data_IF_899494274550
#
_entry.id   IF_899494274550
#
_cell.length_a   1.000
_cell.length_b   1.000
_cell.length_c   1.000
_cell.angle_alpha   90.00
_cell.angle_beta   90.00
_cell.angle_gamma   90.00
#
_symmetry.space_group_name_H-M   'P 1'
#
loop_
_entity.id
_entity.type
_entity.pdbx_description
1 polymer ?
#
# COMPACT_ATOMS: atom_id res chain seq x y z
N UNK A 1 2.83 11.61 -26.34
CA UNK A 1 1.07 11.02 -26.08
C UNK A 1 1.06 12.07 -25.90
N UNK A 2 1.10 13.09 -24.90
CA UNK A 2 0.41 14.61 -24.27
C UNK A 2 0.26 15.25 -25.72
N UNK A 3 1.19 15.23 -26.63
CA UNK A 3 0.95 16.47 -27.64
C UNK A 3 -0.06 16.11 -28.80
N UNK A 4 -0.33 14.64 -28.65
CA UNK A 4 -1.49 13.74 -29.77
C UNK A 4 -3.12 14.12 -28.42
N UNK A 5 -3.28 13.89 -27.13
CA UNK A 5 -4.08 14.58 -26.91
C UNK A 5 -4.36 15.93 -26.42
N UNK A 6 -3.41 16.98 -26.42
CA UNK A 6 -3.56 18.27 -27.32
C UNK A 6 -4.19 18.34 -28.02
N UNK A 7 -3.69 17.88 -29.35
CA UNK A 7 -4.41 18.18 -30.62
C UNK A 7 -5.87 17.65 -30.82
N UNK A 8 -6.05 16.42 -30.09
CA UNK A 8 -7.63 15.82 -30.10
C UNK A 8 -8.61 16.76 -29.33
N UNK A 9 -8.06 17.47 -28.31
CA UNK A 9 -9.16 18.19 -27.60
C UNK A 9 -9.12 17.16 -26.47
N UNK A 10 -7.87 16.18 -25.91
CA UNK A 10 -8.79 15.43 -24.84
C UNK A 10 -7.87 15.72 -23.46
N UNK A 11 -8.16 15.26 -22.38
CA UNK A 11 -7.51 15.51 -21.26
C UNK A 11 -5.91 15.04 -20.91
N UNK A 12 -5.07 15.80 -20.96
CA UNK A 12 -3.29 15.24 -20.73
C UNK A 12 -3.22 14.54 -19.46
N UNK A 13 -1.99 13.79 -19.79
CA UNK A 13 -1.71 12.31 -18.51
C UNK A 13 -0.44 13.72 -17.98
N UNK A 14 -0.74 13.68 -16.26
CA UNK A 14 -0.01 14.45 -15.56
C UNK A 14 0.87 13.74 -15.13
N UNK A 15 0.91 12.43 -15.23
CA UNK A 15 2.31 11.51 -14.51
C UNK A 15 2.43 10.90 -15.47
N UNK A 16 4.12 10.48 -15.79
CA UNK A 16 4.52 9.21 -16.76
C UNK A 16 4.12 7.70 -16.29
N UNK A 17 4.34 7.80 -15.24
CA UNK A 17 4.57 6.06 -14.25
C UNK A 17 2.89 5.99 -14.55
N UNK A 18 2.09 6.67 -13.97
CA UNK A 18 0.54 6.47 -14.29
C UNK A 18 0.34 6.41 -15.63
N UNK A 19 0.26 7.18 -16.73
CA UNK A 19 0.19 6.90 -17.83
C UNK A 19 0.44 5.27 -18.62
N UNK A 20 2.48 5.07 -18.06
CA UNK A 20 2.42 3.46 -18.39
C UNK A 20 1.50 2.15 -18.04
N UNK A 21 1.64 2.38 -16.91
CA UNK A 21 1.04 1.70 -15.91
C UNK A 21 -0.73 1.75 -16.49
N UNK A 22 -1.16 2.29 -16.40
CA UNK A 22 -3.28 2.27 -17.22
C UNK A 22 -2.76 1.72 -18.79
N UNK A 23 -1.43 2.72 -19.18
CA UNK A 23 -1.54 1.74 -20.66
C UNK A 23 -1.19 0.25 -21.18
N UNK A 24 -1.01 -0.03 -19.62
CA UNK A 24 -0.34 -1.54 -20.01
C UNK A 24 -1.87 -2.35 -19.75
N UNK A 25 -2.61 -1.71 -18.72
CA UNK A 25 -3.78 -2.23 -18.10
C UNK A 25 -5.04 -1.92 -19.00
N UNK A 26 -4.51 -1.33 -20.21
CA UNK A 26 -5.68 -1.57 -21.05
C UNK A 26 -6.54 -2.49 -21.29
N UNK A 27 -8.48 -2.81 -21.54
CA UNK A 27 -8.55 -4.15 -22.19
C UNK A 27 -8.43 -4.16 -23.72
N UNK A 28 -8.80 -3.06 -24.39
CA UNK A 28 -8.17 -3.14 -25.75
C UNK A 28 -6.91 -3.10 -26.13
N UNK A 29 -6.54 -4.13 -26.64
CA UNK A 29 -4.72 -3.62 -27.08
C UNK A 29 -4.27 -2.75 -28.31
N UNK A 30 -5.81 -2.84 -28.69
CA UNK A 30 -5.53 -1.43 -29.96
C UNK A 30 -4.95 0.14 -29.42
N UNK A 31 -5.74 0.02 -28.12
CA UNK A 31 -5.10 1.28 -26.82
C UNK A 31 -4.00 1.41 -26.71
N UNK A 32 -3.46 0.47 -26.21
CA UNK A 32 -2.25 0.02 -25.62
C UNK A 32 -1.31 -0.08 -26.57
N UNK A 33 -1.22 -0.37 -27.86
CA UNK A 33 -0.21 -0.23 -28.78
C UNK A 33 -0.45 1.55 -29.46
N UNK A 34 -1.89 1.78 -29.50
CA UNK A 34 -1.25 3.23 -29.90
C UNK A 34 -0.28 4.14 -29.14
N UNK A 35 0.11 3.78 -28.38
CA UNK A 35 0.83 4.33 -27.11
C UNK A 35 1.91 3.88 -26.76
N UNK A 36 2.99 4.80 -27.70
CA UNK A 36 4.40 4.36 -27.73
C UNK A 36 5.65 4.39 -26.44
N UNK A 37 4.84 3.06 -25.61
CA UNK A 37 5.96 2.59 -24.54
C UNK A 37 7.10 2.64 -24.80
N UNK A 38 7.75 2.99 -23.92
CA UNK A 38 9.64 2.24 -24.04
C UNK A 38 9.54 1.19 -22.79
N UNK A 39 10.15 0.17 -23.04
CA UNK A 39 10.87 -0.70 -22.26
C UNK A 39 12.46 -0.64 -21.66
N UNK A 40 13.09 -0.39 -20.54
CA UNK A 40 14.16 -0.59 -20.21
C UNK A 40 14.13 -1.71 -18.98
N UNK A 41 15.37 -2.51 -19.13
CA UNK A 41 15.51 -3.84 -18.36
C UNK A 41 16.64 -3.05 -17.35
N UNK A 42 16.14 -3.36 -16.49
CA UNK A 42 17.33 -3.01 -14.73
C UNK A 42 17.86 -4.14 -14.25
N UNK A 43 17.89 -5.32 -14.48
CA UNK A 43 18.56 -6.90 -13.95
C UNK A 43 17.98 -7.72 -15.02
N UNK A 44 19.09 -8.94 -15.00
CA UNK A 44 18.98 -10.25 -15.97
C UNK A 44 19.45 -11.27 -14.89
N UNK A 45 18.38 -12.02 -14.30
CA UNK A 45 18.02 -13.15 -13.51
C UNK A 45 18.78 -14.20 -14.13
N UNK A 46 20.08 -14.39 -13.56
CA UNK A 46 20.37 -15.50 -14.08
C UNK A 46 21.95 -15.96 -13.19
N UNK A 47 22.41 -16.68 -12.40
CA UNK A 47 23.25 -17.34 -11.64
C UNK A 47 24.80 -17.47 -12.16
N UNK A 48 24.68 -16.90 -13.75
CA UNK A 48 25.94 -17.45 -14.36
C UNK A 48 26.73 -16.21 -14.97
N UNK A 49 26.57 -15.00 -14.13
CA UNK A 49 27.42 -13.95 -14.60
C UNK A 49 27.94 -13.26 -12.96
N UNK A 50 29.29 -13.18 -13.45
CA UNK A 50 30.25 -12.46 -12.12
C UNK A 50 29.67 -11.03 -11.85
N UNK A 51 29.49 -10.37 -12.62
CA UNK A 51 29.18 -9.13 -11.89
C UNK A 51 27.93 -8.76 -12.70
N UNK A 52 27.41 -7.60 -11.99
CA UNK A 52 25.88 -6.75 -12.32
C UNK A 52 26.41 -5.64 -13.76
N UNK A 53 27.76 -5.57 -13.83
CA UNK A 53 27.91 -4.56 -15.18
C UNK A 53 27.73 -5.69 -16.31
N UNK A 54 28.49 -6.71 -16.12
CA UNK A 54 28.33 -8.13 -17.55
C UNK A 54 26.86 -8.14 -17.91
N UNK A 55 26.19 -8.13 -16.47
CA UNK A 55 24.36 -8.63 -16.62
C UNK A 55 24.22 -7.02 -17.50
N UNK A 56 24.38 -6.26 -17.48
CA UNK A 56 23.89 -5.14 -18.13
C UNK A 56 24.20 -4.93 -19.67
N UNK A 57 25.55 -5.50 -19.92
CA UNK A 57 26.11 -5.82 -20.92
C UNK A 57 25.64 -6.67 -22.13
N UNK A 58 25.00 -8.01 -21.32
CA UNK A 58 24.41 -9.11 -21.88
C UNK A 58 22.45 -8.18 -21.67
N UNK A 59 22.47 -7.55 -21.28
CA UNK A 59 21.12 -7.05 -21.75
C UNK A 59 20.83 -6.51 -22.89
N UNK A 60 22.29 -5.85 -23.14
CA UNK A 60 22.18 -4.74 -24.09
C UNK A 60 22.45 -5.42 -25.29
N UNK A 61 23.58 -6.42 -24.85
CA UNK A 61 23.87 -7.26 -26.52
C UNK A 61 22.08 -8.34 -27.13
N UNK A 62 21.15 -8.86 -25.90
CA UNK A 62 19.99 -8.92 -26.25
C UNK A 62 19.17 -8.18 -27.21
N UNK A 63 19.50 -6.69 -27.27
CA UNK A 63 18.58 -5.84 -27.45
C UNK A 63 17.86 -5.18 -27.27
N UNK A 64 17.86 -5.38 -25.57
CA UNK A 64 16.86 -4.30 -24.73
C UNK A 64 17.70 -3.20 -24.22
N UNK A 65 16.93 -2.28 -24.04
CA UNK A 65 17.17 -0.72 -23.18
C UNK A 65 17.72 -0.80 -21.68
N UNK A 66 19.06 -0.60 -21.05
CA UNK A 66 19.27 -0.11 -19.53
C UNK A 66 19.34 1.13 -19.62
N UNK A 67 19.26 1.48 -18.66
CA UNK A 67 20.03 2.86 -17.98
C UNK A 67 21.16 3.41 -18.28
N UNK A 68 21.23 4.21 -19.28
CA UNK A 68 22.58 4.98 -19.39
C UNK A 68 23.88 5.16 -18.24
N UNK A 69 22.93 5.12 -16.97
CA UNK A 69 23.87 5.56 -15.90
C UNK A 69 24.24 4.02 -15.21
N UNK A 70 23.79 3.41 -15.43
CA UNK A 70 24.67 1.80 -15.20
C UNK A 70 26.36 2.20 -15.25
N UNK A 71 26.62 3.07 -14.30
CA UNK A 71 28.04 2.94 -14.15
C UNK A 71 29.13 2.46 -12.86
N UNK A 72 30.04 1.77 -12.72
CA UNK A 72 30.97 1.48 -12.02
C UNK A 72 31.51 2.13 -11.41
N UNK A 73 32.17 1.85 -9.93
CA UNK A 73 32.81 2.96 -8.94
C UNK A 73 33.26 1.97 -8.48
N UNK A 74 35.35 2.51 -8.08
CA UNK A 74 35.84 1.82 -6.91
C UNK A 74 36.15 2.38 -5.71
N UNK A 75 35.39 3.59 -5.52
CA UNK A 75 35.12 4.03 -4.46
C UNK A 75 33.62 4.98 -3.96
N UNK A 76 33.63 5.01 -2.43
CA UNK A 76 32.57 5.57 -1.88
C UNK A 76 32.32 7.18 -2.50
N UNK A 77 33.68 7.97 -2.65
CA UNK A 77 33.59 9.43 -2.68
C UNK A 77 33.18 9.19 -4.27
N UNK A 78 33.30 8.28 -5.40
CA UNK A 78 33.20 8.76 -7.02
C UNK A 78 31.63 8.75 -6.74
N UNK A 79 30.72 7.31 -6.15
CA UNK A 79 29.45 7.21 -5.74
C UNK A 79 28.54 8.20 -5.53
N UNK A 80 29.53 9.21 -4.78
CA UNK A 80 28.95 10.17 -4.18
C UNK A 80 28.50 11.04 -4.96
N UNK A 81 29.95 11.27 -5.74
CA UNK A 81 29.95 12.31 -6.49
C UNK A 81 28.90 12.11 -7.99
N UNK A 82 28.65 10.99 -8.53
CA UNK A 82 27.84 10.55 -8.93
C UNK A 82 26.56 10.68 -8.76
N UNK A 83 26.06 10.67 -7.58
CA UNK A 83 24.60 10.99 -6.73
C UNK A 83 24.65 12.65 -7.23
N UNK A 84 25.47 13.67 -6.87
CA UNK A 84 25.17 14.51 -6.73
C UNK A 84 25.15 15.06 -8.53
N UNK A 85 26.02 14.35 -9.10
CA UNK A 85 25.27 14.92 -10.52
C UNK A 85 23.99 14.23 -11.02
N UNK A 86 24.26 13.20 -11.06
CA UNK A 86 22.73 13.13 -11.51
C UNK A 86 21.54 13.84 -11.02
N UNK A 87 21.53 14.25 -9.92
CA UNK A 87 20.73 14.82 -8.93
C UNK A 87 20.74 16.34 -10.04
N UNK A 88 21.79 16.99 -10.45
CA UNK A 88 21.69 18.02 -11.44
C UNK A 88 20.76 17.85 -12.73
N UNK A 89 21.43 16.80 -13.11
CA UNK A 89 20.75 16.57 -14.77
C UNK A 89 19.41 15.72 -14.61
N UNK A 90 19.02 15.05 -13.57
CA UNK A 90 17.83 14.29 -13.44
C UNK A 90 16.22 14.92 -14.03
N UNK A 91 16.11 16.20 -14.26
CA UNK A 91 15.22 16.70 -14.78
C UNK A 91 14.84 17.16 -16.39
N UNK A 92 16.81 16.53 -17.23
CA UNK A 92 16.34 16.44 -18.39
C UNK A 92 16.64 15.31 -19.03
N UNK A 93 16.42 14.69 -18.24
CA UNK A 93 16.22 12.52 -18.36
C UNK A 93 15.60 12.43 -19.45
N UNK A 94 14.74 11.44 -20.11
CA UNK A 94 13.86 11.30 -20.68
C UNK A 94 13.04 10.71 -20.03
N UNK A 95 13.18 10.26 -19.14
CA UNK A 95 12.42 9.84 -17.80
C UNK A 95 12.04 10.62 -16.39
N UNK A 96 11.22 10.11 -15.70
CA UNK A 96 11.25 10.85 -14.08
C UNK A 96 11.96 10.05 -13.70
N UNK A 97 13.07 10.43 -12.51
CA UNK A 97 13.92 9.32 -11.37
C UNK A 97 13.93 9.74 -10.16
N UNK A 98 13.54 9.13 -8.80
CA UNK A 98 13.09 9.67 -7.50
C UNK A 98 14.09 9.48 -7.14
N UNK A 99 15.29 8.78 -7.52
CA UNK A 99 16.45 8.33 -7.20
C UNK A 99 17.24 7.57 -8.08
N UNK A 100 18.39 7.09 -7.36
CA UNK A 100 18.84 5.89 -7.79
C UNK A 100 19.56 4.13 -6.92
N UNK A 101 19.81 3.77 -7.39
CA UNK A 101 20.23 2.56 -6.68
C UNK A 101 21.30 2.22 -6.58
N UNK A 102 22.19 1.90 -5.50
CA UNK A 102 23.58 1.38 -5.66
C UNK A 102 24.08 0.39 -5.21
N UNK A 103 24.45 -0.66 -6.01
CA UNK A 103 24.37 -2.00 -5.72
C UNK A 103 26.06 -2.58 -5.83
N UNK A 104 26.21 -3.33 -5.37
CA UNK A 104 27.66 -4.46 -5.24
C UNK A 104 27.61 -4.78 -6.58
N UNK A 105 28.79 -4.94 -7.04
CA UNK A 105 28.97 -5.18 -8.62
C UNK A 105 29.36 -6.42 -8.47
N UNK A 106 29.95 -7.36 -7.53
CA UNK A 106 30.24 -8.94 -7.33
C UNK A 106 28.77 -9.59 -7.17
N UNK A 107 28.28 -10.38 -8.06
CA UNK A 107 27.21 -11.04 -7.96
C UNK A 107 27.02 -12.30 -6.62
N UNK A 108 28.27 -12.90 -6.50
CA UNK A 108 28.92 -13.58 -5.61
C UNK A 108 28.67 -13.24 -4.23
N UNK A 109 28.82 -12.39 -4.36
CA UNK A 109 29.29 -10.96 -2.59
C UNK A 109 27.58 -10.57 -2.43
N UNK A 110 26.68 -10.49 -3.28
CA UNK A 110 25.73 -9.81 -3.56
C UNK A 110 24.66 -11.01 -3.06
N UNK A 111 24.88 -11.99 -3.84
CA UNK A 111 23.81 -13.42 -3.28
C UNK A 111 24.29 -14.03 -2.25
N UNK A 112 25.40 -13.89 -1.36
CA UNK A 112 25.90 -14.18 -0.33
C UNK A 112 25.16 -13.11 1.16
N UNK A 113 25.06 -11.86 0.58
CA UNK A 113 24.40 -10.95 1.53
C UNK A 113 22.87 -11.14 1.95
N UNK A 114 22.28 -12.54 0.82
CA UNK A 114 21.01 -12.18 0.98
C UNK A 114 19.86 -11.00 0.87
N UNK A 115 18.90 -11.85 1.17
CA UNK A 115 17.86 -10.80 0.88
C UNK A 115 16.67 -10.92 2.31
N UNK A 116 16.38 -9.77 2.71
CA UNK A 116 15.15 -9.81 3.77
C UNK A 116 14.11 -9.04 3.16
N UNK A 117 12.84 -10.41 3.33
CA UNK A 117 11.76 -10.06 2.71
C UNK A 117 11.98 -9.90 1.44
N UNK A 118 11.69 -8.80 0.39
CA UNK A 118 12.01 -8.72 -1.30
C UNK A 118 13.07 -7.16 -1.41
N UNK A 119 13.82 -7.26 -0.17
CA UNK A 119 15.03 -6.56 -0.14
C UNK A 119 16.70 -6.70 -0.28
N UNK A 120 16.80 -6.88 -1.21
CA UNK A 120 18.78 -7.39 -1.13
C UNK A 120 19.66 -6.65 -0.38
N UNK A 121 20.32 -7.24 0.56
CA UNK A 121 21.28 -6.59 1.83
C UNK A 121 22.34 -6.18 0.83
N UNK A 122 22.59 -6.31 -0.40
CA UNK A 122 23.53 -5.88 -1.35
C UNK A 122 23.64 -4.70 -1.90
N UNK A 123 22.40 -3.96 -1.63
CA UNK A 123 21.66 -3.21 -2.61
C UNK A 123 20.76 -1.94 -1.70
N UNK A 124 21.21 -0.20 -1.85
CA UNK A 124 20.59 0.75 -1.19
C UNK A 124 19.98 1.62 -2.21
N UNK A 125 18.88 2.24 -2.15
CA UNK A 125 18.15 3.20 -2.56
C UNK A 125 18.60 4.56 -1.96
N UNK A 126 19.24 5.08 -2.95
CA UNK A 126 18.95 7.23 -2.51
C UNK A 126 18.12 7.17 -2.61
N UNK A 127 17.48 8.61 -2.25
CA UNK A 127 16.31 9.29 -2.98
C UNK A 127 16.80 10.83 -2.89
N UNK A 128 16.60 10.88 -4.03
CA UNK A 128 16.62 12.85 -3.95
C UNK A 128 15.65 13.62 -2.97
N UNK A 129 15.81 14.69 -2.43
CA UNK A 129 14.83 15.38 -2.25
C UNK A 129 13.26 15.25 -2.73
N UNK A 130 11.94 15.18 -1.97
CA UNK A 130 11.05 15.14 -2.47
C UNK A 130 10.87 16.65 -2.75
N UNK A 131 9.57 16.51 -4.17
CA UNK A 131 9.20 18.04 -4.05
C UNK A 131 7.72 18.19 -3.47
N UNK A 132 8.21 19.59 -3.29
CA UNK A 132 6.91 20.28 -1.69
C UNK A 132 6.41 21.19 -2.20
N UNK A 133 5.27 21.89 -2.16
CA UNK A 133 4.32 22.83 -2.35
C UNK A 133 3.57 22.89 -1.20
N UNK A 134 2.97 24.28 -1.58
CA UNK A 134 2.12 24.88 -0.24
C UNK A 134 0.91 25.00 -0.45
N UNK A 135 -0.18 24.17 0.50
CA UNK A 135 -1.55 24.32 0.34
C UNK A 135 -1.95 24.93 1.46
N UNK A 136 -3.52 25.40 1.69
CA UNK A 136 -4.29 25.32 2.71
C UNK A 136 -5.37 24.06 3.21
N UNK A 137 -4.96 24.10 4.64
CA UNK A 137 -5.98 23.09 5.17
C UNK A 137 -7.33 23.55 5.06
N UNK A 138 -8.23 22.66 4.94
CA UNK A 138 -9.50 22.84 4.53
C UNK A 138 -10.46 21.88 5.64
N UNK A 139 -9.91 21.00 5.98
CA UNK A 139 -10.99 20.34 6.54
C UNK A 139 -10.18 19.12 7.38
N UNK A 140 -10.14 18.08 8.23
CA UNK A 140 -9.82 16.54 8.71
C UNK A 140 -10.79 16.29 9.14
N UNK A 141 -10.75 14.81 8.43
CA UNK A 141 -11.82 13.63 8.73
C UNK A 141 -10.86 12.74 8.99
N UNK A 142 -11.73 12.25 10.08
CA UNK A 142 -11.20 10.44 10.46
C UNK A 142 -11.98 9.30 9.78
N UNK A 143 -10.63 8.79 9.51
CA UNK A 143 -10.58 7.17 8.60
C UNK A 143 -10.75 6.13 9.61
N UNK A 144 -11.92 5.14 9.41
CA UNK A 144 -11.64 3.93 10.42
C UNK A 144 -10.84 2.69 9.52
N UNK A 145 -9.88 2.01 9.75
CA UNK A 145 -8.73 1.43 9.09
C UNK A 145 -9.44 -0.18 9.71
N UNK A 146 -9.59 -1.16 9.10
CA UNK A 146 -10.18 -2.36 9.26
C UNK A 146 -9.73 -2.98 10.79
N UNK A 147 -8.73 -2.71 11.29
CA UNK A 147 -8.32 -2.96 12.73
C UNK A 147 -9.34 -1.96 13.84
N UNK A 148 -10.16 -1.60 13.18
CA UNK A 148 -10.61 -0.40 13.82
C UNK A 148 -10.03 0.84 14.09
N UNK A 149 -8.90 1.34 13.60
CA UNK A 149 -7.97 2.62 14.14
C UNK A 149 -8.40 3.30 13.27
N UNK A 150 -8.50 4.74 14.17
CA UNK A 150 -9.29 5.89 13.47
C UNK A 150 -7.57 6.61 12.90
N UNK A 151 -7.53 7.15 11.60
CA UNK A 151 -6.72 7.56 11.54
C UNK A 151 -7.08 9.08 10.65
N UNK A 152 -6.59 10.28 11.31
CA UNK A 152 -6.98 11.34 10.73
C UNK A 152 -6.05 11.71 8.93
N UNK A 153 -7.20 12.32 8.32
CA UNK A 153 -6.75 12.63 6.87
C UNK A 153 -7.12 14.41 7.17
N UNK A 154 -6.09 14.83 6.82
CA UNK A 154 -6.33 16.43 5.92
C UNK A 154 -6.36 16.25 4.70
N UNK A 155 -7.40 17.29 4.21
CA UNK A 155 -8.06 17.76 3.03
C UNK A 155 -7.63 19.11 2.90
N UNK A 156 -7.29 18.95 1.34
CA UNK A 156 -6.63 20.48 1.42
C UNK A 156 -7.58 21.43 0.20
N UNK A 157 -7.21 22.07 -0.34
CA UNK A 157 -7.08 23.04 -1.46
C UNK A 157 -6.04 22.20 -2.40
N UNK A 158 -6.45 21.65 -3.51
CA UNK A 158 -6.04 20.88 -4.47
C UNK A 158 -4.53 21.86 -5.08
N UNK A 159 -3.69 21.44 -4.81
CA UNK A 159 -1.98 21.87 -5.37
C UNK A 159 -1.49 20.42 -5.97
N UNK A 160 -0.56 20.81 -6.92
CA UNK A 160 0.28 19.94 -7.67
C UNK A 160 1.62 19.53 -7.24
N UNK A 161 1.60 18.20 -6.62
CA UNK A 161 3.00 17.95 -5.92
C UNK A 161 4.05 16.65 -7.06
N UNK A 162 4.85 16.56 -7.62
CA UNK A 162 5.75 16.01 -8.26
C UNK A 162 4.50 15.44 -9.16
N UNK A 163 3.84 15.96 -10.30
CA UNK A 163 3.20 15.91 -11.36
C UNK A 163 1.31 15.06 -11.08
N UNK A 164 1.52 15.32 -10.15
CA UNK A 164 0.12 14.72 -9.27
C UNK A 164 -0.67 15.57 -8.53
N UNK A 165 -1.80 15.84 -8.92
CA UNK A 165 -3.25 16.83 -7.84
C UNK A 165 -2.86 16.29 -6.88
N UNK A 166 -2.74 16.95 -5.74
CA UNK A 166 -2.97 16.03 -3.87
C UNK A 166 -4.20 17.09 -3.22
N UNK A 167 -4.83 16.35 -2.64
CA UNK A 167 -6.43 16.90 -2.00
C UNK A 167 -6.09 16.27 -0.46
N UNK A 168 -5.03 15.17 -0.60
CA UNK A 168 -5.70 14.37 0.78
C UNK A 168 -4.09 14.15 1.46
N UNK A 169 -3.88 14.22 2.74
CA UNK A 169 -2.53 13.59 3.25
C UNK A 169 -2.96 12.81 4.54
N UNK A 170 -2.50 11.88 5.04
CA UNK A 170 -2.46 11.17 6.26
C UNK A 170 -1.44 12.12 7.24
N UNK A 171 -2.36 11.70 8.22
CA UNK A 171 -2.13 12.60 9.80
C UNK A 171 -1.22 11.30 10.77
N UNK A 172 -1.33 10.41 10.32
CA UNK A 172 -0.97 9.63 11.36
C UNK A 172 -1.91 8.75 12.08
N UNK A 173 -1.93 9.61 13.27
CA UNK A 173 -2.46 10.15 14.56
C UNK A 173 -2.43 11.45 15.35
N UNK A 174 -3.45 11.04 16.11
CA UNK A 174 -3.91 12.32 16.84
C UNK A 174 -2.44 13.06 17.45
N UNK A 175 -1.37 12.64 17.86
CA UNK A 175 -0.08 13.08 18.28
C UNK A 175 0.58 13.82 17.37
N UNK A 176 0.16 13.28 16.11
CA UNK A 176 0.77 14.15 14.80
C UNK A 176 0.27 15.17 14.36
N UNK A 177 -0.92 15.69 15.06
CA UNK A 177 -1.77 16.74 15.01
C UNK A 177 -1.03 17.63 15.95
N UNK A 178 -1.26 17.28 17.08
CA UNK A 178 -0.28 18.39 18.31
C UNK A 178 0.94 18.39 18.03
N UNK A 179 1.77 17.74 17.49
CA UNK A 179 3.38 17.47 16.59
C UNK A 179 3.39 18.73 16.08
N UNK A 180 2.03 18.97 15.12
CA UNK A 180 2.54 19.98 13.90
C UNK A 180 1.68 21.08 14.51
N UNK A 181 0.97 21.35 15.75
CA UNK A 181 0.21 22.24 16.19
C UNK A 181 -0.54 23.10 14.92
N UNK A 182 -1.02 21.66 14.02
CA UNK A 182 -1.74 21.68 12.56
C UNK A 182 -3.51 22.23 13.09
N UNK A 183 -3.69 23.25 12.55
CA UNK A 183 -4.96 23.80 12.50
C UNK A 183 -5.91 23.43 11.18
N UNK A 184 -7.53 23.98 11.51
CA UNK A 184 -8.02 23.73 10.11
C UNK A 184 -7.86 25.31 9.85
N UNK A 185 -7.68 25.37 8.37
CA UNK A 185 -7.56 26.75 8.19
C UNK A 185 -6.17 27.08 7.76
N UNK A 186 -5.13 26.36 8.35
CA UNK A 186 -3.30 26.54 8.21
C UNK A 186 -2.97 26.83 6.92
N UNK A 187 -1.97 27.04 6.94
CA UNK A 187 -1.08 27.15 5.41
C UNK A 187 -0.35 25.85 5.79
N UNK A 188 0.12 24.97 4.91
CA UNK A 188 0.75 23.82 5.22
C UNK A 188 2.09 24.06 4.05
N UNK A 189 3.08 23.43 3.98
CA UNK A 189 3.99 22.48 2.97
C UNK A 189 3.83 20.81 3.36
N UNK A 190 3.61 20.69 1.69
CA UNK A 190 3.06 18.90 1.65
C UNK A 190 4.56 18.44 0.97
N UNK A 191 4.85 17.21 0.92
CA UNK A 191 5.76 16.84 0.25
C UNK A 191 4.94 15.15 -0.49
N UNK A 192 5.68 14.80 -0.83
CA UNK A 192 5.05 12.90 -1.19
C UNK A 192 6.47 12.01 -0.58
N UNK A 193 6.02 11.58 0.18
CA UNK A 193 7.24 10.27 0.32
C UNK A 193 7.61 9.50 -0.46
N UNK A 194 8.28 9.15 -0.99
CA UNK A 194 8.90 8.29 -2.30
C UNK A 194 7.69 8.46 -3.41
N UNK A 195 7.51 9.64 -3.63
CA UNK A 195 6.71 10.20 -4.76
C UNK A 195 5.15 9.71 -4.80
N UNK A 196 5.11 9.37 -4.05
CA UNK A 196 3.67 7.96 -4.05
C UNK A 196 2.34 9.09 -2.21
N UNK A 197 3.38 8.86 -1.24
CA UNK A 197 2.21 9.52 -0.12
C UNK A 197 2.54 10.70 -0.09
N UNK A 198 1.19 11.52 0.19
CA UNK A 198 1.02 13.01 0.75
C UNK A 198 1.28 13.33 1.76
N UNK A 199 2.19 13.95 3.08
CA UNK A 199 2.49 14.23 3.97
C UNK A 199 2.69 15.53 4.59
N UNK A 200 1.87 15.98 5.61
CA UNK A 200 2.49 17.43 6.27
C UNK A 200 3.98 17.60 6.20
N UNK A 201 4.97 18.03 5.55
CA UNK A 201 6.32 18.47 6.54
C UNK A 201 6.09 19.47 7.53
N UNK A 202 5.36 20.64 7.18
CA UNK A 202 5.42 21.99 8.25
C UNK A 202 3.77 22.75 8.04
N UNK A 203 3.66 23.19 9.27
CA UNK A 203 3.08 24.44 9.25
C UNK A 203 3.17 25.91 9.06
N UNK A 204 3.06 26.37 8.14
CA UNK A 204 3.94 27.78 8.17
C UNK A 204 2.88 28.77 9.51
N UNK A 205 3.49 28.53 10.40
CA UNK A 205 2.21 29.56 11.74
C UNK A 205 2.46 30.79 11.51
N UNK A 206 3.09 31.32 10.95
CA UNK A 206 3.10 32.84 10.44
C UNK A 206 2.24 33.67 9.14
N UNK A 207 1.79 32.59 8.33
CA UNK A 207 0.57 32.67 7.69
C UNK A 207 -0.52 32.21 7.85
N UNK A 208 -0.72 32.11 9.48
CA UNK A 208 -1.76 31.14 10.43
C UNK A 208 -2.96 32.46 10.58
N UNK A 209 -4.23 32.38 9.83
CA UNK A 209 -5.56 33.23 9.87
C UNK A 209 -5.76 33.09 11.38
N UNK A 210 -6.44 34.33 11.66
CA UNK A 210 -7.56 34.36 13.20
C UNK A 210 -8.49 33.32 12.87
N UNK A 211 -8.51 32.97 11.89
CA UNK A 211 -9.99 32.22 11.60
C UNK A 211 -9.61 30.76 11.58
N UNK A 212 -8.06 30.73 11.80
CA UNK A 212 -8.04 29.32 11.97
C UNK A 212 -8.49 28.28 13.27
N UNK A 213 -9.21 27.22 13.10
CA UNK A 213 -9.78 26.50 13.89
C UNK A 213 -8.84 25.36 14.71
N UNK A 214 -8.76 25.27 16.25
CA UNK A 214 -7.96 23.71 16.95
C UNK A 214 -9.14 22.78 16.42
N UNK A 215 -8.17 21.73 16.15
CA UNK A 215 -8.74 20.42 15.83
C UNK A 215 -8.72 19.21 17.04
N UNK A 216 -9.90 19.65 17.48
CA UNK A 216 -10.66 18.70 18.41
C UNK A 216 -10.69 17.02 18.22
N UNK A 217 -9.79 16.06 18.33
CA UNK A 217 -9.44 14.70 18.13
C UNK A 217 -11.00 13.94 18.54
N UNK A 218 -11.21 13.65 19.84
CA UNK A 218 -12.20 12.65 20.38
C UNK A 218 -13.37 13.72 19.81
N UNK A 219 -13.61 15.13 19.65
CA UNK A 219 -15.08 15.61 19.44
C UNK A 219 -15.49 15.14 17.82
N UNK A 220 -14.20 15.04 16.90
CA UNK A 220 -14.03 15.01 15.88
C UNK A 220 -14.86 13.33 15.39
N UNK A 221 -13.83 12.76 16.98
CA UNK A 221 -14.41 11.01 16.40
C UNK A 221 -16.06 10.86 16.58
N UNK A 222 -16.58 11.98 18.11
CA UNK A 222 -17.99 11.30 18.40
C UNK A 222 -18.74 12.51 17.13
N UNK A 223 -18.61 13.09 16.35
CA UNK A 223 -19.01 14.02 15.59
C UNK A 223 -19.64 13.03 13.84
N UNK A 224 -18.29 12.25 13.99
CA UNK A 224 -18.38 11.58 12.66
C UNK A 224 -19.07 10.63 12.33
N UNK A 225 -18.77 9.70 13.59
CA UNK A 225 -19.07 8.51 14.51
C UNK A 225 -19.85 8.45 15.44
N UNK A 226 -21.12 8.69 15.45
CA UNK A 226 -22.13 8.97 17.08
C UNK A 226 -22.00 7.24 17.50
N UNK A 227 -22.34 6.64 16.44
CA UNK A 227 -22.54 5.59 16.87
C UNK A 227 -21.77 4.61 17.46
N UNK A 228 -20.45 4.96 17.54
CA UNK A 228 -19.21 3.93 17.84
C UNK A 228 -18.50 4.83 19.39
N UNK A 229 -18.07 3.94 19.89
CA UNK A 229 -17.26 4.16 20.99
C UNK A 229 -15.95 3.79 20.80
N UNK A 230 -14.98 5.10 21.14
CA UNK A 230 -13.51 4.49 21.12
C UNK A 230 -12.81 5.26 21.88
N UNK A 231 -11.75 4.16 21.93
CA UNK A 231 -10.64 3.59 23.38
C UNK A 231 -9.12 4.27 22.94
N UNK A 232 -8.43 4.69 23.55
CA UNK A 232 -6.85 4.83 23.51
C UNK A 232 -6.48 4.01 24.15
N UNK A 233 -5.70 2.67 23.90
CA UNK A 233 -5.39 1.71 24.36
C UNK A 233 -3.79 2.15 25.28
N UNK A 234 -3.53 2.18 26.22
CA UNK A 234 -2.50 2.24 27.11
C UNK A 234 -1.19 1.60 25.99
N UNK A 235 -0.35 2.65 26.25
CA UNK A 235 0.99 2.52 25.30
C UNK A 235 0.52 2.67 23.11
N UNK A 236 -0.69 2.60 23.21
CA UNK A 236 -1.04 3.05 21.34
C UNK A 236 -0.83 4.61 21.44
N UNK A 237 -0.57 5.30 20.09
CA UNK A 237 -0.55 6.47 19.92
C UNK A 237 -2.13 6.47 19.24
N UNK A 238 -3.05 5.23 18.38
CA UNK A 238 -4.06 5.07 17.83
C UNK A 238 -5.19 5.41 18.64
N UNK A 239 -6.32 5.90 18.62
CA UNK A 239 -7.68 5.50 19.01
C UNK A 239 -8.25 4.40 18.15
N UNK A 240 -8.88 3.42 18.79
CA UNK A 240 -9.93 2.15 18.29
C UNK A 240 -11.17 2.19 18.54
N UNK A 241 -12.08 1.94 17.97
CA UNK A 241 -13.22 1.49 18.00
C UNK A 241 -13.21 0.24 19.11
N UNK A 242 -14.22 0.47 19.88
CA UNK A 242 -13.95 -0.31 21.18
C UNK A 242 -15.19 -1.39 20.63
N UNK A 243 -15.51 -2.61 20.80
CA UNK A 243 -16.06 -3.71 20.98
C UNK A 243 -16.07 -3.93 18.52
N UNK A 244 -15.85 -5.49 18.60
CA UNK A 244 -15.83 -6.00 17.65
C UNK A 244 -16.92 -6.14 16.39
N UNK A 245 -18.50 -5.57 16.79
CA UNK A 245 -19.31 -6.21 16.32
C UNK A 245 -20.33 -4.91 15.46
N UNK A 246 -19.72 -3.89 15.16
CA UNK A 246 -19.44 -2.86 14.36
C UNK A 246 -19.74 -3.25 12.82
N UNK A 247 -20.72 -3.16 11.60
CA UNK A 247 -20.73 -3.19 10.82
C UNK A 247 -19.71 -2.81 9.58
N UNK A 248 -18.90 -1.91 10.23
CA UNK A 248 -17.76 -0.63 10.29
C UNK A 248 -16.59 -1.49 10.09
N UNK A 249 -16.39 -2.00 10.84
CA UNK A 249 -15.14 -3.30 11.52
C UNK A 249 -15.09 -4.31 10.62
N UNK A 250 -16.61 -5.41 10.37
CA UNK A 250 -17.00 -5.79 9.17
C UNK A 250 -16.66 -5.59 8.02
N UNK A 251 -17.27 -4.50 7.58
CA UNK A 251 -17.11 -3.79 5.91
C UNK A 251 -15.45 -3.51 6.03
N UNK A 252 -14.59 -3.47 6.58
CA UNK A 252 -13.04 -3.29 6.46
C UNK A 252 -12.56 -4.78 6.37
N UNK A 253 -12.72 -5.12 7.93
CA UNK A 253 -12.27 -6.83 7.33
C UNK A 253 -12.67 -7.54 6.23
N UNK A 254 -13.94 -7.45 5.39
CA UNK A 254 -14.10 -8.38 4.21
C UNK A 254 -13.05 -7.39 3.09
N UNK A 255 -13.34 -5.90 3.09
CA UNK A 255 -12.46 -5.61 1.94
C UNK A 255 -10.99 -6.26 1.74
N UNK A 256 -10.47 -5.93 3.12
CA UNK A 256 -8.66 -6.57 3.36
C UNK A 256 -9.08 -7.90 3.21
N UNK A 257 -9.90 -8.91 3.51
CA UNK A 257 -9.72 -10.16 3.31
C UNK A 257 -9.86 -10.65 1.52
N UNK A 258 -10.52 -9.51 0.78
CA UNK A 258 -11.07 -9.78 -0.85
C UNK A 258 -9.93 -8.79 -1.31
N UNK A 259 -8.63 -7.98 -0.39
CA UNK A 259 -7.60 -7.32 -0.73
C UNK A 259 -7.12 -7.98 -2.02
N UNK A 260 -5.96 -7.77 -3.21
CA UNK A 260 -4.31 -8.36 -3.66
C UNK A 260 -4.13 -8.98 -2.62
N UNK A 261 -3.15 -8.27 -1.92
CA UNK A 261 -2.18 -8.71 -1.02
C UNK A 261 -2.87 -10.18 -0.22
N UNK A 262 -4.11 -10.32 -0.01
CA UNK A 262 -4.63 -11.26 0.84
C UNK A 262 -5.31 -11.95 -0.66
N UNK A 263 -6.93 -12.59 -0.33
CA UNK A 263 -7.25 -13.60 -1.36
C UNK A 263 -7.64 -13.16 -2.69
N UNK A 264 -7.57 -11.76 -3.03
CA UNK A 264 -7.84 -11.25 -4.28
C UNK A 264 -8.78 -11.63 -4.78
N UNK A 265 -10.02 -11.23 -4.11
CA UNK A 265 -11.32 -11.77 -4.56
C UNK A 265 -11.98 -10.62 -5.69
N UNK A 266 -11.70 -10.39 -7.08
CA UNK A 266 -12.28 -9.74 -7.54
C UNK A 266 -14.06 -9.50 -7.62
N UNK A 267 -14.64 -7.97 -7.82
CA UNK A 267 -15.59 -7.98 -8.01
C UNK A 267 -16.06 -7.62 -6.02
N UNK A 268 -15.38 -7.58 -5.21
CA UNK A 268 -15.49 -7.69 -3.66
C UNK A 268 -15.11 -6.05 -3.43
N UNK A 269 -15.06 -5.38 -3.61
CA UNK A 269 -14.90 -4.28 -2.79
C UNK A 269 -16.17 -2.84 -2.52
N UNK A 270 -15.17 -1.91 -2.43
CA UNK A 270 -16.12 -0.86 -0.67
C UNK A 270 -17.86 -0.92 -1.68
N UNK A 271 -17.91 -0.99 -2.82
CA UNK A 271 -19.59 -0.90 -2.99
C UNK A 271 -20.58 -2.13 -2.73
N UNK A 272 -19.80 -2.66 -3.15
CA UNK A 272 -20.46 -4.35 -3.16
C UNK A 272 -20.49 -5.02 -1.80
N UNK A 273 -19.30 -4.66 -1.10
CA UNK A 273 -19.18 -4.87 0.41
C UNK A 273 -20.63 -4.56 1.35
N UNK A 274 -20.59 -3.20 1.25
CA UNK A 274 -21.54 -2.42 1.80
C UNK A 274 -23.01 -2.95 1.55
N UNK A 275 -22.84 -3.39 -0.14
CA UNK A 275 -24.76 -3.94 -0.34
C UNK A 275 -24.67 -5.56 0.36
N UNK A 276 -23.62 -5.75 0.41
CA UNK A 276 -23.54 -7.37 1.09
C UNK A 276 -24.26 -7.52 2.56
N UNK A 277 -23.26 -6.48 3.35
CA UNK A 277 -23.24 -6.07 4.81
C UNK A 277 -24.66 -5.95 5.33
N UNK A 278 -24.91 -4.72 4.36
CA UNK A 278 -26.04 -3.83 4.89
C UNK A 278 -27.81 -4.40 4.54
N UNK A 279 -27.31 -5.62 3.53
CA UNK A 279 -28.74 -6.58 2.89
C UNK A 279 -28.59 -7.46 3.95
N UNK A 280 -27.82 -8.16 5.27
CA UNK A 280 -27.50 -8.93 6.21
C UNK A 280 -27.07 -10.41 5.18
N UNK A 281 -26.52 -9.98 3.75
CA UNK A 281 -26.46 -11.04 3.84
C UNK A 281 -24.90 -11.72 4.19
N UNK A 282 -24.30 -11.20 4.76
CA UNK A 282 -22.58 -11.53 5.25
C UNK A 282 -22.67 -10.62 6.21
N UNK A 283 -22.54 -11.17 7.28
CA UNK A 283 -22.54 -10.91 8.58
C UNK A 283 -20.88 -11.61 9.75
N UNK A 284 -20.48 -12.45 9.11
CA UNK A 284 -19.14 -12.64 9.40
C UNK A 284 -18.38 -12.88 8.03
N UNK A 285 -16.81 -13.13 8.28
CA UNK A 285 -16.14 -13.77 6.71
C UNK A 285 -16.93 -14.89 6.21
N UNK A 286 -17.00 -16.21 7.09
CA UNK A 286 -17.67 -17.33 6.37
C UNK A 286 -18.77 -17.00 5.77
N UNK A 287 -19.60 -15.94 5.85
CA UNK A 287 -20.68 -16.06 5.16
C UNK A 287 -20.59 -15.54 3.47
N UNK A 288 -19.69 -15.42 3.32
CA UNK A 288 -18.91 -15.22 2.02
C UNK A 288 -18.81 -16.24 0.84
N UNK A 289 -18.79 -17.66 1.65
CA UNK A 289 -18.36 -19.14 1.00
C UNK A 289 -19.86 -19.48 0.80
N UNK A 290 -21.25 -18.64 1.33
CA UNK A 290 -22.46 -19.82 1.44
C UNK A 290 -22.97 -18.48 0.54
N UNK A 291 -22.63 -17.50 0.23
CA UNK A 291 -23.66 -16.81 -0.78
C UNK A 291 -24.03 -18.02 -2.11
N UNK A 292 -24.92 -17.70 -2.69
CA UNK A 292 -25.44 -18.02 -4.00
C UNK A 292 -25.80 -16.50 -4.78
N UNK A 293 -25.99 -17.09 -6.13
CA UNK A 293 -25.98 -16.05 -7.66
C UNK A 293 -27.32 -15.37 -7.51
N UNK A 294 -28.47 -16.32 -6.85
CA UNK A 294 -30.25 -15.91 -6.51
C UNK A 294 -30.33 -15.15 -5.95
N UNK A 295 -28.94 -14.97 -4.98
CA UNK A 295 -29.49 -13.97 -3.38
C UNK A 295 -28.32 -12.69 -4.04
N UNK A 296 -27.43 -12.89 -4.66
CA UNK A 296 -26.76 -11.71 -5.12
C UNK A 296 -27.31 -10.72 -6.41
N UNK A 297 -27.73 -11.44 -7.36
CA UNK A 297 -28.74 -11.01 -8.26
C UNK A 297 -29.54 -9.92 -7.98
N UNK A 298 -30.47 -9.98 -7.05
CA UNK A 298 -31.59 -9.32 -6.51
C UNK A 298 -30.81 -8.09 -5.88
N UNK A 299 -29.91 -8.03 -5.60
CA UNK A 299 -29.25 -6.75 -4.91
C UNK A 299 -29.50 -5.55 -5.91
N UNK A 300 -29.41 -4.28 -5.24
CA UNK A 300 -29.04 -2.99 -6.25
C UNK A 300 -27.68 -3.09 -7.17
N UNK A 301 -28.58 -3.30 -8.02
CA UNK A 301 -26.98 -2.88 -9.26
C UNK A 301 -26.26 -4.15 -9.64
N UNK A 302 -26.72 -5.30 -9.19
CA UNK A 302 -26.09 -6.67 -9.54
C UNK A 302 -27.43 -7.31 -10.62
N UNK A 303 -26.27 -7.82 -11.34
CA UNK A 303 -27.50 -8.33 -12.42
C UNK A 303 -26.71 -9.87 -12.79
N UNK A 304 -27.54 -11.12 -12.70
CA UNK A 304 -27.03 -12.71 -12.90
C UNK A 304 -25.87 -12.67 -13.12
N UNK A 305 -25.06 -12.30 -14.12
CA UNK A 305 -23.88 -12.21 -14.92
C UNK A 305 -22.94 -11.36 -13.70
N UNK A 306 -22.81 -10.64 -13.32
CA UNK A 306 -22.07 -10.07 -12.01
C UNK A 306 -22.02 -10.53 -11.05
N UNK A 307 -23.30 -11.27 -10.12
CA UNK A 307 -23.48 -12.27 -9.49
C UNK A 307 -22.77 -13.00 -9.17
N UNK A 308 -22.93 -14.22 -10.70
CA UNK A 308 -22.28 -15.25 -11.00
C UNK A 308 -20.15 -15.10 -11.04
N UNK A 309 -19.85 -14.21 -11.84
CA UNK A 309 -18.56 -13.66 -11.83
C UNK A 309 -18.16 -13.25 -10.11
N UNK A 310 -18.71 -13.18 -9.45
CA UNK A 310 -18.29 -12.46 -7.86
C UNK A 310 -18.61 -14.22 -7.37
N UNK A 311 -19.53 -14.66 -7.60
CA UNK A 311 -19.54 -16.10 -6.84
C UNK A 311 -18.08 -17.02 -7.37
N UNK A 312 -17.81 -16.85 -9.00
CA UNK A 312 -16.82 -17.40 -9.03
C UNK A 312 -15.74 -16.98 -8.67
N UNK A 313 -15.30 -15.77 -8.47
CA UNK A 313 -13.84 -14.60 -7.99
C UNK A 313 -14.25 -15.99 -6.64
N UNK A 314 -14.96 -15.67 -5.73
CA UNK A 314 -15.29 -16.56 -3.75
C UNK A 314 -14.64 -17.84 -4.43
N UNK A 315 -14.98 -18.35 -5.20
CA UNK A 315 -14.69 -19.91 -5.45
C UNK A 315 -13.42 -19.84 -5.59
N UNK A 316 -12.91 -19.55 -6.64
CA UNK A 316 -11.74 -19.46 -6.61
C UNK A 316 -10.35 -19.03 -5.61
N UNK A 317 -10.56 -18.17 -4.73
CA UNK A 317 -10.40 -17.70 -3.42
C UNK A 317 -10.00 -18.71 -2.77
N UNK A 318 -10.43 -20.40 -2.89
CA UNK A 318 -9.99 -21.31 -1.50
C UNK A 318 -9.23 -22.15 -2.22
N UNK A 319 -8.90 -21.95 -3.02
CA UNK A 319 -7.42 -22.43 -3.65
C UNK A 319 -6.06 -21.74 -3.82
N UNK A 320 -5.88 -20.65 -2.89
CA UNK A 320 -5.11 -19.66 -2.57
C UNK A 320 -3.80 -20.18 -1.58
N UNK A 321 -2.93 -20.10 -1.80
CA UNK A 321 -1.43 -20.61 -1.00
C UNK A 321 -1.56 -20.12 0.54
N UNK A 322 -1.70 -20.84 1.46
CA UNK A 322 -1.73 -21.08 2.82
C UNK A 322 -1.44 -19.62 3.34
N UNK A 323 0.04 -18.72 3.02
CA UNK A 323 0.44 -17.52 3.38
C UNK A 323 -0.36 -16.66 2.67
N UNK A 324 -1.57 -16.68 2.25
CA UNK A 324 -2.14 -15.95 1.46
C UNK A 324 -3.34 -15.22 2.44
N UNK A 325 -4.17 -17.00 2.47
CA UNK A 325 -5.18 -17.06 3.75
C UNK A 325 -4.91 -16.38 5.13
N UNK A 326 -3.41 -16.91 5.55
CA UNK A 326 -2.75 -16.16 7.02
C UNK A 326 -2.81 -14.38 7.01
N UNK A 327 -2.69 -13.81 5.46
CA UNK A 327 -2.70 -12.46 5.25
C UNK A 327 -3.99 -12.40 5.48
N UNK A 328 -5.12 -12.89 4.75
CA UNK A 328 -6.34 -12.46 4.64
C UNK A 328 -7.15 -12.56 6.35
N UNK A 329 -6.58 -13.01 6.91
CA UNK A 329 -7.05 -13.30 8.49
C UNK A 329 -6.79 -12.03 9.24
N UNK A 330 -5.84 -11.54 8.59
CA UNK A 330 -5.68 -9.69 9.45
C UNK A 330 -5.29 -9.86 10.73
N UNK A 331 -4.56 -10.81 11.41
CA UNK A 331 -4.09 -10.46 12.96
C UNK A 331 -3.17 -9.72 12.68
N UNK A 332 -2.91 -9.04 14.07
CA UNK A 332 -2.40 -7.77 13.96
C UNK A 332 -1.37 -7.85 14.26
N UNK A 333 -0.14 -7.37 13.64
CA UNK A 333 1.66 -7.36 13.14
C UNK A 333 2.10 -8.30 12.26
N UNK A 334 0.87 -9.31 11.86
CA UNK A 334 1.24 -10.37 10.79
C UNK A 334 1.09 -9.94 9.43
N UNK A 335 1.97 -9.39 8.71
CA UNK A 335 1.76 -8.80 7.03
C UNK A 335 1.90 -9.60 6.38
N UNK A 336 2.17 -9.47 5.35
CA UNK A 336 2.60 -10.25 3.96
C UNK A 336 3.56 -11.59 4.27
N UNK A 337 4.80 -10.64 4.48
CA UNK A 337 6.24 -11.48 4.96
C UNK A 337 6.16 -12.17 5.95
N UNK A 338 5.53 -11.96 6.93
CA UNK A 338 5.39 -12.47 8.25
C UNK A 338 4.33 -14.01 7.81
N UNK A 339 3.22 -13.75 7.10
CA UNK A 339 2.46 -14.85 6.67
C UNK A 339 3.02 -16.24 5.68
N UNK A 340 4.12 -15.51 5.01
CA UNK A 340 4.77 -16.38 4.05
C UNK A 340 6.15 -17.23 5.19
N UNK A 341 6.66 -16.70 6.05
CA UNK A 341 7.29 -17.21 6.63
C UNK A 341 6.49 -18.27 7.87
N UNK A 342 5.49 -17.79 8.62
CA UNK A 342 4.24 -18.62 8.91
C UNK A 342 3.88 -20.24 8.17
N UNK A 343 3.54 -19.76 6.83
CA UNK A 343 3.08 -20.68 5.71
C UNK A 343 4.39 -21.48 5.41
N UNK A 344 5.23 -21.36 5.32
CA UNK A 344 6.59 -21.98 5.72
C UNK A 344 6.62 -23.06 6.83
N UNK A 345 6.41 -22.25 7.63
CA UNK A 345 6.97 -23.20 9.14
C UNK A 345 6.01 -24.32 9.38
N UNK A 346 4.73 -23.97 9.42
CA UNK A 346 3.76 -24.47 10.15
C UNK A 346 3.23 -25.24 8.67
N UNK A 347 2.96 -24.84 7.13
CA UNK A 347 2.57 -25.91 6.30
C UNK A 347 1.21 -25.91 6.11
N UNK A 348 0.58 -25.96 7.34
CA UNK A 348 -1.14 -26.05 7.48
C UNK A 348 -1.57 -24.92 8.62
N UNK A 349 -2.90 -24.35 8.35
CA UNK A 349 -3.76 -23.91 9.35
C UNK A 349 -3.78 -24.29 10.45
N UNK A 350 -4.03 -25.68 10.92
CA UNK A 350 -4.45 -26.44 12.33
C UNK A 350 -2.81 -26.41 12.88
N UNK A 351 -1.97 -26.04 12.31
CA UNK A 351 -0.58 -26.58 12.76
C UNK A 351 0.16 -25.23 13.58
N UNK A 352 -0.46 -24.27 12.57
CA UNK A 352 -0.41 -22.58 13.04
C UNK A 352 -0.79 -22.60 14.08
N UNK A 353 -2.44 -22.78 14.61
CA UNK A 353 -3.26 -22.21 15.57
C UNK A 353 -3.28 -23.48 16.75
N UNK A 354 -2.41 -24.49 16.55
CA UNK A 354 -1.77 -25.30 17.90
C UNK A 354 -0.42 -24.89 18.16
N UNK A 355 -0.06 -23.81 17.35
CA UNK A 355 1.53 -23.31 18.16
C UNK A 355 1.49 -22.80 19.14
N UNK A 356 2.84 -22.94 19.81
CA UNK A 356 3.36 -22.19 21.61
C UNK A 356 3.73 -21.27 20.61
N UNK A 357 4.03 -20.94 22.06
CA UNK A 357 5.33 -19.35 22.25
C UNK A 357 5.81 -19.61 21.56
N UNK A 358 7.05 -20.50 21.99
CA UNK A 358 8.24 -21.16 21.49
C UNK A 358 8.50 -21.30 20.35
N UNK A 359 7.63 -22.19 19.51
CA UNK A 359 7.64 -22.28 18.07
C UNK A 359 7.66 -21.22 17.62
N UNK A 360 6.70 -19.96 17.71
CA UNK A 360 6.62 -19.19 17.18
C UNK A 360 7.86 -17.83 17.20
N UNK A 361 8.36 -18.09 18.14
CA UNK A 361 10.01 -17.26 18.70
C UNK A 361 11.07 -17.72 17.81
N UNK A 362 10.87 -19.12 17.84
CA UNK A 362 12.07 -20.17 16.44
C UNK A 362 11.79 -19.36 14.85
N UNK A 363 10.72 -18.54 14.83
CA UNK A 363 10.45 -18.22 13.71
C UNK A 363 11.66 -17.03 12.86
N UNK A 364 12.52 -16.90 12.09
CA UNK A 364 13.33 -15.35 12.12
C UNK A 364 12.24 -14.30 11.99
N UNK A 365 12.51 -13.21 12.25
CA UNK A 365 11.47 -11.80 12.10
C UNK A 365 10.31 -12.36 13.16
N UNK A 366 10.19 -12.98 13.91
CA UNK A 366 8.95 -13.04 14.19
C UNK A 366 9.51 -12.71 15.76
N UNK A 367 9.34 -11.64 16.43
CA UNK A 367 9.26 -11.33 18.01
C UNK A 367 8.20 -11.52 19.09
N UNK A 368 8.01 -10.98 19.98
CA UNK A 368 7.63 -11.83 21.54
C UNK A 368 5.74 -11.01 21.18
N UNK A 369 5.91 -9.60 20.39
CA UNK A 369 4.58 -8.42 20.27
C UNK A 369 3.99 -9.56 19.03
N UNK A 370 4.55 -10.03 18.21
CA UNK A 370 3.86 -10.59 17.17
C UNK A 370 3.34 -12.31 17.25
N UNK A 371 4.06 -12.98 17.97
CA UNK A 371 3.94 -13.81 18.53
C UNK A 371 2.49 -13.91 19.55
N UNK A 372 2.83 -12.83 20.75
CA UNK A 372 1.43 -12.52 21.44
C UNK A 372 -0.05 -11.86 20.46
N UNK A 373 0.15 -11.50 19.04
CA UNK A 373 -0.63 -11.38 18.29
C UNK A 373 -1.32 -12.70 18.17
N UNK A 374 -0.64 -13.38 16.86
CA UNK A 374 -1.27 -14.78 16.82
C UNK A 374 -1.68 -15.56 17.87
N UNK A 375 -1.20 -15.60 18.69
CA UNK A 375 -1.26 -16.36 19.91
C UNK A 375 -2.91 -16.04 20.32
N UNK A 376 -2.97 -14.76 20.81
CA UNK A 376 -4.43 -14.07 21.30
C UNK A 376 -5.64 -14.10 20.30
N UNK A 377 -5.06 -14.15 18.70
CA UNK A 377 -6.15 -14.38 17.38
C UNK A 377 -6.44 -16.21 17.62
N UNK A 378 -5.79 -17.16 17.57
CA UNK A 378 -6.14 -18.20 18.02
C UNK A 378 -6.86 -18.94 19.26
N UNK A 379 -6.71 -18.03 20.47
CA UNK A 379 -7.49 -18.34 21.58
C UNK A 379 -8.82 -17.61 21.43
N UNK A 380 -9.35 -16.68 20.43
CA UNK A 380 -10.25 -16.50 20.65
C UNK A 380 -11.30 -17.10 19.95
N UNK A 381 -12.73 -17.44 20.82
CA UNK A 381 -13.95 -18.27 19.83
C UNK A 381 -13.90 -17.87 18.89
N UNK A 382 -14.67 -16.79 19.23
CA UNK A 382 -15.10 -16.25 17.43
C UNK A 382 -14.00 -16.27 16.38
N UNK A 383 -13.28 -15.59 16.88
CA UNK A 383 -11.89 -16.50 15.19
C UNK A 383 -12.08 -17.78 14.85
N UNK A 384 -11.76 -18.51 15.88
CA UNK A 384 -12.05 -19.91 15.51
C UNK A 384 -13.29 -20.67 15.25
N UNK A 385 -14.44 -20.32 15.12
CA UNK A 385 -15.77 -20.37 14.91
C UNK A 385 -15.81 -20.10 13.48
N UNK A 386 -15.29 -19.13 13.03
CA UNK A 386 -15.26 -18.50 11.63
C UNK A 386 -14.53 -19.42 10.72
N UNK A 387 -13.12 -20.17 11.66
CA UNK A 387 -12.02 -20.78 10.58
C UNK A 387 -12.52 -22.35 10.19
N UNK A 388 -13.90 -22.52 11.09
CA UNK A 388 -14.01 -24.06 10.62
C UNK A 388 -15.69 -24.16 9.87
#
# INVERSE_FOLDING_TARGET
INQRQIGKKEKTFANPRNLAAGSIRQLDPKVAASRPLRFMAYDLVTPNLATNQLAYQAIRKFGFQTSMQDRTFDSLDQVIAEIHHLGEIRASLPFGTDGMVIKINDRKIYQDLGIIGKTPRAAVAYKYPAEEATTKVRDIVISIGRTGAATPVAIFDPVEVAGSIVRHATLHNADEIDRLGLRIGDTVIIYKAGDIIPQIKEVLTTLRSEDSVEFNYEEALKSQYPELEFERPAGEVVYRVKGLDSNLILKRSIEYYASKPALNIEGLGEKNVNLLVNSKLVNNLSDLYRLDVTQIAKLDRFGELSAKKLIDAIEKSKSMPLSKFITALGIRHVGVQTSISLANYFKTLDALADATADDLLSIPDIGQVVAESILAYFADEDNLAQLK
#
